data_IF_695225272901
#
_entry.id   IF_695225272901
#
_cell.length_a   1.000
_cell.length_b   1.000
_cell.length_c   1.000
_cell.angle_alpha   90.00
_cell.angle_beta   90.00
_cell.angle_gamma   90.00
#
_symmetry.space_group_name_H-M   'P 1'
#
loop_
_entity.id
_entity.type
_entity.pdbx_description
1 polymer ?
#
# COMPACT_ATOMS: atom_id res chain seq x y z
N UNK A 1 -6.95 21.36 13.60
CA UNK A 1 -8.18 20.65 12.99
C UNK A 1 -8.07 21.44 10.92
N UNK A 2 -7.07 20.42 10.63
CA UNK A 2 -6.68 20.96 9.08
C UNK A 2 -8.04 20.14 8.23
N UNK A 3 -8.59 21.41 7.77
CA UNK A 3 -9.42 21.34 6.89
C UNK A 3 -8.74 19.95 5.59
N UNK A 4 -9.63 19.42 4.74
CA UNK A 4 -9.38 18.87 3.81
C UNK A 4 -9.10 19.61 2.48
N UNK A 5 -9.28 20.98 2.30
CA UNK A 5 -8.99 22.30 1.74
C UNK A 5 -7.79 22.16 1.32
N UNK A 6 -6.27 21.86 1.96
CA UNK A 6 -5.29 21.70 2.02
C UNK A 6 -4.24 20.78 0.83
N UNK A 7 -5.15 19.92 0.56
CA UNK A 7 -4.55 18.76 -0.58
C UNK A 7 -5.10 19.50 -1.95
N UNK A 8 -5.76 20.80 -1.80
CA UNK A 8 -6.26 21.21 -3.30
C UNK A 8 -4.68 23.06 -3.33
N UNK A 9 -5.12 23.17 -4.59
CA UNK A 9 -4.01 24.32 -4.96
C UNK A 9 -4.35 25.13 -4.31
N UNK A 10 -3.16 26.07 -3.80
CA UNK A 10 -3.22 27.31 -2.91
C UNK A 10 -4.31 28.45 -3.46
N UNK A 11 -5.66 28.12 -4.58
CA UNK A 11 -6.03 28.96 -5.13
C UNK A 11 -7.45 28.37 -4.49
N UNK A 12 -7.46 27.07 -3.78
CA UNK A 12 -8.65 26.72 -3.34
C UNK A 12 -9.98 25.67 -4.93
N UNK A 13 -9.23 25.67 -5.94
CA UNK A 13 -9.69 25.44 -7.23
C UNK A 13 -9.10 23.89 -6.68
N UNK A 14 -10.35 23.05 -7.36
CA UNK A 14 -10.47 21.27 -7.71
C UNK A 14 -9.54 21.70 -8.62
N UNK A 15 -8.36 20.54 -8.68
CA UNK A 15 -7.69 20.02 -10.12
C UNK A 15 -8.97 19.67 -10.78
N UNK A 16 -8.70 19.86 -12.43
CA UNK A 16 -9.32 20.41 -13.36
C UNK A 16 -9.42 18.71 -13.93
N UNK A 17 -8.69 17.98 -13.06
CA UNK A 17 -8.82 16.57 -14.08
C UNK A 17 -9.96 15.46 -12.28
N UNK A 18 -10.37 16.42 -11.23
CA UNK A 18 -10.94 15.72 -10.17
C UNK A 18 -12.26 15.92 -10.81
N UNK A 19 -12.67 17.24 -11.91
CA UNK A 19 -14.43 17.52 -12.15
C UNK A 19 -14.24 15.91 -13.17
N UNK A 20 -16.32 15.34 -12.84
CA UNK A 20 -16.32 14.09 -13.17
C UNK A 20 -16.92 14.92 -14.87
N UNK A 21 -16.80 15.92 -15.13
CA UNK A 21 -16.93 15.99 -16.59
C UNK A 21 -15.86 15.59 -17.83
N UNK A 22 -14.92 16.10 -17.03
CA UNK A 22 -13.31 15.98 -18.08
C UNK A 22 -13.25 14.17 -18.79
N UNK A 23 -13.07 14.75 -20.21
CA UNK A 23 -13.05 12.98 -20.35
C UNK A 23 -11.91 12.57 -20.11
N UNK A 24 -11.62 11.18 -19.55
CA UNK A 24 -10.79 10.60 -19.26
C UNK A 24 -10.12 9.94 -20.55
N UNK A 25 -8.50 10.49 -20.93
CA UNK A 25 -7.73 10.59 -21.57
C UNK A 25 -6.58 9.64 -21.51
N UNK A 26 -6.92 7.90 -21.96
CA UNK A 26 -6.44 6.53 -22.04
C UNK A 26 -5.31 6.05 -23.25
N UNK A 27 -4.23 6.91 -23.34
CA UNK A 27 -3.53 5.83 -23.99
C UNK A 27 -3.68 4.78 -24.63
N UNK A 28 -3.76 4.00 -25.36
CA UNK A 28 -3.53 2.72 -26.06
C UNK A 28 -2.85 1.80 -25.22
N UNK A 29 -1.41 2.15 -25.61
CA UNK A 29 -0.73 1.62 -24.91
C UNK A 29 -1.03 1.81 -23.08
N UNK A 30 -1.36 2.54 -22.33
CA UNK A 30 -1.79 2.70 -20.77
C UNK A 30 -2.68 1.21 -20.44
N UNK A 31 -3.60 1.43 -21.76
CA UNK A 31 -4.99 0.20 -21.10
C UNK A 31 -4.50 -0.92 -21.41
N UNK A 32 -3.64 -1.53 -23.00
CA UNK A 32 -2.88 -2.56 -22.73
C UNK A 32 -2.06 -3.04 -21.70
N UNK A 33 -1.63 -1.87 -21.15
CA UNK A 33 -0.61 -2.05 -19.58
C UNK A 33 -1.33 -2.92 -18.60
N UNK A 34 -2.56 -2.15 -18.74
CA UNK A 34 -4.12 -2.16 -17.63
C UNK A 34 -4.31 -3.81 -17.28
N UNK A 35 -4.54 -4.52 -18.91
CA UNK A 35 -4.86 -5.45 -18.73
C UNK A 35 -4.02 -6.41 -18.37
N UNK A 36 -2.52 -6.09 -19.20
CA UNK A 36 -1.47 -7.41 -18.72
C UNK A 36 -1.53 -7.23 -17.12
N UNK A 37 -1.21 -6.13 -16.37
CA UNK A 37 -1.30 -6.27 -15.34
C UNK A 37 -2.29 -7.11 -14.43
N UNK A 38 -3.62 -6.71 -15.29
CA UNK A 38 -4.71 -7.45 -14.08
C UNK A 38 -4.62 -9.08 -14.61
N UNK A 39 -4.70 -9.49 -15.88
CA UNK A 39 -3.93 -10.72 -15.85
C UNK A 39 -2.87 -11.58 -15.34
N UNK A 40 -1.70 -10.92 -14.98
CA UNK A 40 -1.13 -11.35 -14.19
C UNK A 40 -0.97 -11.46 -13.03
N UNK A 41 -2.26 -10.69 -12.26
CA UNK A 41 -2.18 -10.74 -11.27
C UNK A 41 -3.41 -11.95 -10.61
N UNK A 42 -4.17 -12.32 -11.83
CA UNK A 42 -4.91 -13.34 -11.66
C UNK A 42 -4.03 -14.87 -11.61
N UNK A 43 -3.36 -14.33 -13.10
CA UNK A 43 -2.19 -16.12 -12.85
C UNK A 43 -1.64 -15.81 -11.55
N UNK A 44 -1.25 -14.78 -10.61
CA UNK A 44 -0.31 -15.21 -9.81
C UNK A 44 -1.14 -15.94 -8.49
N UNK A 45 -2.41 -15.10 -8.48
CA UNK A 45 -3.40 -15.78 -7.18
C UNK A 45 -3.49 -17.59 -7.80
N UNK A 46 -3.59 -17.37 -9.19
CA UNK A 46 -3.95 -19.05 -9.37
C UNK A 46 -2.81 -19.88 -9.35
N UNK A 47 -1.71 -19.15 -9.93
CA UNK A 47 -0.41 -20.09 -9.48
C UNK A 47 0.08 -20.30 -8.21
N UNK A 48 -0.29 -19.42 -7.56
CA UNK A 48 0.12 -19.64 -5.85
C UNK A 48 -0.87 -20.63 -5.19
N UNK A 49 -2.12 -21.03 -5.85
CA UNK A 49 -3.44 -21.57 -5.25
C UNK A 49 -2.66 -23.36 -5.65
N UNK A 50 -2.72 -23.12 -6.83
CA UNK A 50 -2.64 -24.25 -7.47
C UNK A 50 -1.59 -25.36 -7.26
N UNK A 51 -0.04 -24.47 -7.61
CA UNK A 51 1.23 -25.28 -7.62
C UNK A 51 1.57 -24.89 -5.85
N UNK A 52 1.39 -24.03 -5.11
CA UNK A 52 2.31 -23.84 -3.88
C UNK A 52 0.71 -24.27 -2.78
N UNK A 53 -0.64 -23.67 -2.94
CA UNK A 53 -1.00 -24.39 -2.07
C UNK A 53 -1.32 -25.44 -1.35
N UNK A 54 -0.96 -26.95 -1.22
CA UNK A 54 -0.55 -27.83 -0.27
C UNK A 54 0.55 -27.84 0.34
N UNK A 55 1.59 -27.10 -0.53
CA UNK A 55 3.21 -26.86 0.55
C UNK A 55 2.46 -25.45 1.43
N UNK A 56 1.81 -24.40 1.31
CA UNK A 56 1.63 -23.72 1.83
C UNK A 56 0.73 -24.38 3.41
N UNK A 57 -0.52 -25.27 2.93
CA UNK A 57 -1.11 -25.55 4.30
C UNK A 57 -0.20 -26.51 5.17
N UNK A 58 0.66 -27.37 4.72
CA UNK A 58 1.98 -28.40 5.18
C UNK A 58 2.83 -27.29 5.88
N UNK A 59 3.24 -26.23 5.30
CA UNK A 59 3.97 -25.53 6.21
C UNK A 59 3.47 -25.02 7.46
N UNK A 60 1.94 -24.07 7.11
CA UNK A 60 1.25 -23.64 7.87
C UNK A 60 0.77 -24.58 9.36
N UNK A 61 0.11 -25.31 9.11
CA UNK A 61 0.52 -26.87 10.20
C UNK A 61 1.40 -26.95 10.44
N UNK A 62 2.42 -27.22 10.15
CA UNK A 62 3.92 -27.51 10.56
C UNK A 62 4.30 -26.45 11.86
N UNK A 63 4.50 -25.04 11.28
CA UNK A 63 5.00 -23.88 11.94
C UNK A 63 4.10 -23.90 13.13
N UNK A 64 2.82 -24.20 13.22
CA UNK A 64 2.25 -23.84 14.26
C UNK A 64 2.34 -24.94 15.27
N UNK A 65 2.89 -26.23 14.99
CA UNK A 65 2.90 -27.37 16.11
C UNK A 65 4.43 -27.42 16.55
N UNK A 66 5.23 -27.15 15.60
CA UNK A 66 6.35 -27.84 15.59
C UNK A 66 7.35 -26.63 15.30
N UNK A 67 8.71 -26.35 16.10
CA UNK A 67 10.05 -25.44 15.30
C UNK A 67 10.51 -26.29 14.63
N UNK A 68 10.60 -25.90 13.34
CA UNK A 68 11.54 -26.34 12.41
C UNK A 68 13.16 -26.51 13.05
N UNK A 69 13.89 -27.57 13.23
CA UNK A 69 14.95 -27.86 14.06
C UNK A 69 16.16 -27.93 12.50
N UNK A 70 16.50 -26.54 12.21
CA UNK A 70 17.20 -25.76 11.69
C UNK A 70 18.21 -25.67 12.19
N UNK A 71 19.74 -25.61 11.85
CA UNK A 71 20.91 -24.89 12.76
C UNK A 71 20.20 -23.55 12.63
N UNK A 72 19.81 -22.73 11.97
CA UNK A 72 19.56 -21.28 11.79
C UNK A 72 17.97 -21.13 13.08
N UNK A 73 17.55 -21.84 13.38
CA UNK A 73 16.46 -21.57 14.30
C UNK A 73 16.93 -21.86 15.60
N UNK A 74 18.13 -23.19 15.67
CA UNK A 74 18.51 -23.60 16.66
C UNK A 74 19.64 -22.11 17.37
N UNK A 75 20.36 -21.82 16.48
CA UNK A 75 21.39 -20.09 16.66
C UNK A 75 20.52 -19.27 17.23
N UNK A 76 19.34 -18.99 16.78
CA UNK A 76 18.44 -18.04 16.93
C UNK A 76 17.72 -17.60 18.51
N UNK A 77 17.42 -18.77 18.49
CA UNK A 77 16.19 -19.02 20.01
C UNK A 77 17.52 -19.14 20.82
N UNK A 78 18.25 -18.53 21.19
CA UNK A 78 19.05 -18.07 22.04
C UNK A 78 18.40 -16.43 22.34
N UNK A 79 17.86 -15.79 21.27
CA UNK A 79 17.85 -14.48 21.41
C UNK A 79 16.10 -14.39 22.14
N UNK A 80 15.46 -13.75 23.12
CA UNK A 80 14.02 -13.79 23.30
C UNK A 80 13.31 -12.91 21.85
N UNK A 81 12.27 -13.99 21.93
CA UNK A 81 11.37 -13.63 20.44
C UNK A 81 10.52 -12.10 20.90
N UNK A 82 9.87 -11.28 19.95
CA UNK A 82 9.46 -10.36 20.34
C UNK A 82 8.24 -10.69 20.32
N UNK A 83 7.52 -10.62 21.65
CA UNK A 83 5.91 -11.01 21.88
C UNK A 83 4.76 -10.60 20.42
N UNK A 84 3.99 -11.34 20.25
CA UNK A 84 2.99 -11.44 19.16
C UNK A 84 2.26 -10.34 19.44
N UNK A 85 1.62 -10.12 21.04
CA UNK A 85 1.32 -8.91 21.16
C UNK A 85 1.11 -7.38 21.17
N UNK A 86 2.53 -7.11 20.46
CA UNK A 86 3.42 -5.79 20.62
C UNK A 86 2.91 -6.00 18.65
N UNK A 87 2.79 -6.53 17.85
CA UNK A 87 2.32 -6.43 16.40
C UNK A 87 1.36 -5.94 16.34
N UNK A 88 0.27 -7.03 17.06
CA UNK A 88 -1.31 -7.00 17.54
C UNK A 88 -1.30 -5.11 17.60
N UNK A 89 -0.99 -4.89 18.74
CA UNK A 89 -1.36 -3.40 19.12
C UNK A 89 -0.93 -2.67 17.98
N UNK A 90 0.28 -2.38 17.70
CA UNK A 90 0.95 -1.61 16.71
C UNK A 90 -0.04 -1.56 15.71
N UNK A 91 0.10 -2.68 15.05
CA UNK A 91 -1.66 -2.34 13.71
C UNK A 91 -2.92 -2.02 14.32
N UNK A 92 -3.33 -2.09 15.28
CA UNK A 92 -4.31 -2.27 15.99
C UNK A 92 -4.68 -0.23 16.27
N UNK A 93 -3.25 0.13 16.76
CA UNK A 93 -3.04 1.50 16.84
C UNK A 93 -2.96 2.60 15.20
N UNK A 94 -2.18 1.68 14.31
CA UNK A 94 -2.03 2.58 13.22
C UNK A 94 -3.09 2.31 12.75
N UNK A 95 -4.23 1.23 12.60
CA UNK A 95 -5.52 1.31 11.97
C UNK A 95 -6.45 2.03 12.75
N UNK A 96 -6.46 2.41 14.22
CA UNK A 96 -7.49 3.14 14.44
C UNK A 96 -6.91 4.41 13.98
N UNK A 97 -5.79 5.05 13.91
CA UNK A 97 -5.17 6.20 13.49
C UNK A 97 -5.68 6.56 12.15
N UNK A 98 -5.50 5.26 11.72
CA UNK A 98 -6.00 6.01 9.94
C UNK A 98 -7.58 5.64 9.83
N UNK A 99 -8.40 5.34 10.54
CA UNK A 99 -9.60 5.73 10.59
C UNK A 99 -10.26 6.79 10.99
N UNK A 100 -9.38 7.09 12.29
CA UNK A 100 -9.71 8.61 12.56
C UNK A 100 -9.43 9.65 11.31
N UNK A 101 -8.42 9.41 10.97
CA UNK A 101 -7.85 10.73 9.82
C UNK A 101 -8.74 10.26 8.79
N UNK A 102 -9.50 9.30 8.31
CA UNK A 102 -10.48 8.91 7.25
C UNK A 102 -11.60 9.84 7.55
N UNK A 103 -12.30 9.80 8.55
CA UNK A 103 -13.72 10.37 9.27
C UNK A 103 -13.36 12.19 9.43
N UNK A 104 -12.15 12.29 9.94
CA UNK A 104 -11.82 13.96 10.22
C UNK A 104 -11.31 14.88 8.90
N UNK A 105 -10.51 14.14 8.00
CA UNK A 105 -10.51 14.37 6.78
C UNK A 105 -11.15 14.36 5.77
N UNK A 106 -12.47 13.46 5.24
CA UNK A 106 -13.60 13.84 5.08
C UNK A 106 -13.23 12.85 3.82
N UNK A 107 -12.05 12.02 3.90
CA UNK A 107 -11.82 11.30 2.59
C UNK A 107 -11.94 9.87 2.42
N UNK A 108 -12.80 9.54 3.13
CA UNK A 108 -13.13 8.02 3.21
C UNK A 108 -14.48 8.09 4.16
N UNK A 109 -14.97 7.17 4.45
CA UNK A 109 -16.16 6.61 5.39
C UNK A 109 -14.90 5.58 6.17
N UNK A 110 -15.16 5.46 7.30
CA UNK A 110 -14.41 4.49 8.42
C UNK A 110 -14.54 3.39 7.78
N UNK A 111 -15.71 2.52 7.53
CA UNK A 111 -15.85 1.42 7.55
C UNK A 111 -15.18 1.12 6.56
N UNK A 112 -14.97 1.49 5.57
CA UNK A 112 -14.39 1.32 4.15
C UNK A 112 -12.44 0.62 4.68
N UNK A 113 -12.66 1.17 6.08
CA UNK A 113 -11.08 0.62 6.18
C UNK A 113 -10.89 -0.41 5.91
N UNK A 114 -11.90 -1.70 6.89
CA UNK A 114 -12.08 -2.80 6.89
C UNK A 114 -11.65 -3.83 5.92
N UNK A 115 -12.48 -3.00 4.50
CA UNK A 115 -12.21 -3.71 3.50
C UNK A 115 -11.08 -3.44 2.91
N UNK A 116 -10.50 -2.40 3.16
CA UNK A 116 -8.96 -2.18 2.41
C UNK A 116 -7.84 -3.05 3.27
N UNK A 117 -7.92 -3.72 4.74
CA UNK A 117 -7.29 -4.13 5.83
C UNK A 117 -7.74 -5.83 5.19
N UNK A 118 -8.83 -6.41 4.67
CA UNK A 118 -9.28 -7.61 4.51
C UNK A 118 -8.47 -8.03 3.04
N UNK A 119 -8.75 -7.08 2.03
CA UNK A 119 -8.42 -7.07 0.59
C UNK A 119 -6.77 -7.63 0.67
N UNK A 120 -6.00 -6.61 1.84
CA UNK A 120 -4.57 -6.22 2.14
C UNK A 120 -4.01 -7.67 2.71
N UNK A 121 -4.51 -8.02 3.65
CA UNK A 121 -4.69 -9.28 4.31
C UNK A 121 -4.66 -10.98 2.93
N UNK A 122 -5.55 -10.97 2.58
CA UNK A 122 -5.90 -11.96 1.27
C UNK A 122 -4.62 -11.57 0.01
N UNK A 123 -4.16 -10.58 -0.12
CA UNK A 123 -3.23 -10.34 -0.82
C UNK A 123 -1.74 -10.87 -0.69
N UNK A 124 -1.58 -10.27 0.76
CA UNK A 124 -0.26 -10.31 1.32
C UNK A 124 -0.15 -11.92 0.93
N UNK A 125 -0.63 -13.03 1.35
CA UNK A 125 0.04 -14.12 1.15
C UNK A 125 0.44 -14.70 0.03
N UNK A 126 -0.40 -14.79 -1.30
CA UNK A 126 0.47 -14.74 -2.52
C UNK A 126 1.11 -14.03 -2.83
N UNK A 127 1.23 -12.58 -2.99
CA UNK A 127 2.55 -11.52 -3.16
C UNK A 127 3.70 -12.28 -2.56
N UNK A 128 3.45 -12.49 -1.05
CA UNK A 128 4.66 -12.82 -0.47
C UNK A 128 5.25 -13.90 -0.91
N UNK A 129 4.74 -15.19 -0.93
CA UNK A 129 5.36 -16.36 -1.76
C UNK A 129 6.30 -15.99 -2.93
N UNK A 130 5.28 -15.45 -3.69
CA UNK A 130 6.09 -15.28 -5.13
C UNK A 130 7.59 -14.38 -5.09
N UNK A 131 7.09 -13.26 -4.45
CA UNK A 131 8.74 -12.17 -4.03
C UNK A 131 9.37 -13.23 -3.01
N UNK A 132 9.14 -14.02 -2.82
CA UNK A 132 10.52 -14.97 -1.67
C UNK A 132 10.47 -16.20 -2.66
N UNK A 133 10.02 -16.37 -3.73
CA UNK A 133 10.23 -17.38 -4.71
C UNK A 133 11.73 -16.08 -6.21
N UNK A 134 10.80 -15.38 -6.46
CA UNK A 134 11.35 -14.94 -7.63
C UNK A 134 12.30 -13.71 -6.94
N UNK A 135 12.71 -13.28 -5.88
CA UNK A 135 13.11 -11.87 -5.66
C UNK A 135 12.44 -10.85 -5.95
N UNK A 136 11.56 -10.51 -6.97
CA UNK A 136 10.79 -9.47 -7.28
C UNK A 136 9.35 -9.20 -6.48
N UNK A 137 9.37 -7.96 -5.70
CA UNK A 137 8.29 -7.14 -5.44
C UNK A 137 7.28 -7.25 -6.53
N UNK A 138 5.92 -7.49 -6.27
CA UNK A 138 4.72 -7.13 -7.16
C UNK A 138 3.95 -6.26 -6.73
N UNK A 139 3.69 -5.42 -7.77
CA UNK A 139 3.27 -3.81 -7.93
C UNK A 139 1.74 -3.95 -7.71
N UNK A 140 1.10 -4.00 -6.06
CA UNK A 140 -0.21 -4.38 -6.19
C UNK A 140 -1.79 -3.56 -6.43
N UNK A 141 -0.81 -1.91 -6.49
CA UNK A 141 -1.51 -0.73 -6.90
C UNK A 141 -2.53 -1.12 -7.59
N UNK A 142 -2.43 -1.11 -8.75
CA UNK A 142 -3.53 -1.28 -10.15
C UNK A 142 -4.49 -2.17 -9.87
N UNK A 143 -4.23 -3.05 -9.25
CA UNK A 143 -5.26 -4.21 -8.58
C UNK A 143 -6.23 -3.12 -7.80
N UNK A 144 -5.92 -2.59 -6.48
CA UNK A 144 -6.63 -2.21 -5.45
C UNK A 144 -7.65 -0.61 -6.28
N UNK A 145 -6.88 0.08 -7.05
CA UNK A 145 -7.39 0.92 -8.00
C UNK A 145 -8.92 0.29 -8.46
N UNK A 146 -8.89 -0.74 -9.11
CA UNK A 146 -10.16 -1.29 -9.72
C UNK A 146 -11.29 -1.99 -8.51
N UNK A 147 -10.49 -2.50 -7.69
CA UNK A 147 -11.26 -3.21 -6.50
C UNK A 147 -12.03 -2.13 -5.55
N UNK A 148 -11.24 -0.86 -5.73
CA UNK A 148 -11.82 0.61 -4.84
C UNK A 148 -13.07 1.11 -5.47
N UNK A 149 -12.56 1.38 -7.40
CA UNK A 149 -13.27 1.45 -8.20
C UNK A 149 -15.04 0.85 -8.15
N UNK A 150 -15.03 -0.31 -7.82
CA UNK A 150 -16.18 -1.18 -8.34
C UNK A 150 -16.78 -1.19 -6.59
N UNK A 151 -16.10 -1.37 -5.76
CA UNK A 151 -16.58 -1.25 -4.17
C UNK A 151 -16.93 0.23 -3.66
N UNK A 152 -16.30 1.48 -4.14
CA UNK A 152 -16.75 2.67 -3.70
C UNK A 152 -18.24 3.35 -4.60
N UNK A 153 -18.27 2.97 -5.54
CA UNK A 153 -19.19 2.81 -6.57
C UNK A 153 -19.49 4.22 -7.23
N UNK A 154 -18.06 5.35 -7.68
CA UNK A 154 -17.82 6.45 -8.43
C UNK A 154 -18.27 7.55 -7.95
N UNK A 155 -18.45 7.39 -6.44
CA UNK A 155 -18.91 8.57 -5.67
C UNK A 155 -17.55 9.66 -5.65
N UNK A 156 -16.45 9.43 -5.83
CA UNK A 156 -15.25 10.29 -5.51
C UNK A 156 -13.76 9.93 -6.09
N UNK A 157 -13.07 10.58 -7.04
CA UNK A 157 -11.86 9.70 -7.10
C UNK A 157 -11.25 9.76 -6.33
N UNK A 158 -10.96 10.84 -5.17
CA UNK A 158 -9.93 11.12 -4.22
C UNK A 158 -10.31 9.54 -3.10
N UNK A 159 -11.44 9.23 -3.22
CA UNK A 159 -11.86 7.79 -1.94
C UNK A 159 -11.09 6.91 -2.71
N UNK A 160 -11.30 6.48 -3.82
CA UNK A 160 -10.53 5.37 -4.80
C UNK A 160 -9.28 5.23 -4.60
N UNK A 161 -8.65 6.56 -4.59
CA UNK A 161 -7.15 7.13 -4.43
C UNK A 161 -6.74 6.55 -3.07
N UNK A 162 -7.42 7.50 -1.85
CA UNK A 162 -7.10 6.37 -0.92
C UNK A 162 -7.70 5.57 -0.30
N UNK A 163 -8.46 4.84 -0.60
CA UNK A 163 -8.27 2.97 -0.54
C UNK A 163 -7.45 2.17 -0.86
N UNK A 164 -6.80 3.17 -2.04
CA UNK A 164 -6.21 2.05 -2.94
C UNK A 164 -4.69 2.68 -2.27
N UNK A 165 -4.36 3.82 -1.80
CA UNK A 165 -3.29 3.57 -0.70
C UNK A 165 -2.72 3.29 0.42
N UNK A 166 -4.00 3.41 1.29
CA UNK A 166 -4.05 2.56 2.13
C UNK A 166 -4.20 1.13 2.32
N UNK A 167 -4.79 0.44 1.01
CA UNK A 167 -4.60 -1.24 0.91
C UNK A 167 -3.10 -1.64 0.74
N UNK A 168 -2.55 -0.87 -0.18
CA UNK A 168 -0.96 -0.81 -0.65
C UNK A 168 -0.39 -0.34 0.28
N UNK A 169 -0.23 0.41 1.78
CA UNK A 169 0.55 0.77 2.23
C UNK A 169 1.00 -0.39 3.66
N UNK A 170 -0.51 -1.07 3.83
CA UNK A 170 -0.50 -1.95 4.92
C UNK A 170 0.08 -3.37 4.05
N UNK A 171 -0.03 -3.54 2.99
CA UNK A 171 0.57 -4.62 2.24
C UNK A 171 2.13 -5.11 2.43
N UNK A 172 2.34 -3.36 1.76
CA UNK A 172 4.32 -3.28 1.64
C UNK A 172 5.25 -3.28 3.02
N UNK A 173 4.10 -2.38 4.16
CA UNK A 173 4.64 -2.84 5.06
C UNK A 173 5.22 -4.16 5.71
N UNK A 174 3.77 -4.77 5.39
CA UNK A 174 3.73 -6.15 6.31
C UNK A 174 4.51 -6.93 5.31
N UNK A 175 5.13 -6.54 4.16
CA UNK A 175 5.96 -7.58 3.24
C UNK A 175 6.84 -6.89 3.71
N UNK A 176 7.88 -5.86 3.88
CA UNK A 176 8.44 -5.51 4.14
C UNK A 176 9.02 -5.78 5.71
N UNK A 177 8.35 -6.10 6.21
CA UNK A 177 8.69 -6.44 7.82
C UNK A 177 9.08 -7.41 7.88
N UNK A 178 8.07 -8.72 7.04
CA UNK A 178 8.94 -9.84 6.84
C UNK A 178 10.03 -10.03 5.81
N UNK A 179 10.23 -9.53 5.15
CA UNK A 179 11.33 -9.63 4.84
C UNK A 179 12.49 -9.50 5.73
N UNK A 180 12.40 -8.05 6.76
CA UNK A 180 13.98 -7.85 7.61
C UNK A 180 13.58 -8.60 8.72
N UNK A 181 12.73 -9.27 9.02
CA UNK A 181 12.59 -10.32 9.78
C UNK A 181 13.53 -11.72 9.32
N UNK A 182 13.25 -11.98 8.02
CA UNK A 182 13.87 -13.52 7.75
C UNK A 182 14.96 -12.75 7.33
N UNK A 183 15.75 -11.49 6.99
CA UNK A 183 16.90 -11.34 6.79
C UNK A 183 17.71 -11.02 8.94
N UNK A 184 16.93 -10.86 9.44
CA UNK A 184 17.15 -10.65 11.10
C UNK A 184 17.98 -12.19 11.16
N UNK A 185 17.11 -13.08 10.98
CA UNK A 185 17.04 -14.26 11.19
C UNK A 185 18.37 -14.80 10.58
N UNK A 186 18.59 -14.76 9.29
CA UNK A 186 19.82 -14.61 8.54
C UNK A 186 21.24 -14.43 9.36
N UNK A 187 21.05 -13.28 9.85
CA UNK A 187 21.97 -12.08 10.28
C UNK A 187 22.09 -12.21 11.68
N UNK A 188 21.76 -13.21 12.22
CA UNK A 188 21.72 -13.60 13.86
C UNK A 188 21.44 -11.78 14.96
N UNK A 189 20.84 -11.06 14.46
CA UNK A 189 19.69 -10.37 15.17
C UNK A 189 18.69 -10.33 15.75
N UNK A 190 18.57 -10.30 17.33
CA UNK A 190 17.44 -9.88 17.63
C UNK A 190 16.43 -9.51 17.50
N UNK A 191 14.95 -10.00 17.05
CA UNK A 191 13.81 -9.90 16.48
C UNK A 191 13.35 -8.40 17.01
N UNK A 192 13.63 -8.45 18.74
CA UNK A 192 13.03 -6.63 19.10
C UNK A 192 14.46 -5.92 18.71
N UNK A 193 15.51 -5.87 18.20
CA UNK A 193 16.18 -4.61 17.83
C UNK A 193 15.65 -4.31 16.13
N UNK A 194 15.50 -5.72 16.06
CA UNK A 194 14.58 -5.30 14.39
C UNK A 194 13.07 -4.95 14.29
N UNK A 195 12.84 -5.14 15.71
CA UNK A 195 11.00 -4.33 15.24
C UNK A 195 11.17 -3.05 15.64
N UNK A 196 12.21 -2.66 16.86
CA UNK A 196 12.48 -1.29 17.54
C UNK A 196 12.71 -0.21 16.48
N UNK A 197 13.91 -0.80 15.80
CA UNK A 197 14.30 0.02 14.28
C UNK A 197 13.39 0.03 13.41
N UNK A 198 12.69 -1.06 13.04
CA UNK A 198 11.77 -0.98 11.82
C UNK A 198 10.69 0.32 11.94
N UNK A 199 10.31 0.09 13.56
CA UNK A 199 8.96 1.17 14.07
C UNK A 199 9.82 2.67 14.06
N UNK A 200 11.26 2.73 14.82
CA UNK A 200 11.81 3.78 14.73
C UNK A 200 12.03 4.76 12.65
N UNK A 201 12.71 3.78 12.36
CA UNK A 201 12.82 4.40 10.42
C UNK A 201 11.40 4.57 10.39
N UNK A 202 10.65 3.79 10.58
CA UNK A 202 8.75 3.89 9.50
C UNK A 202 8.33 5.33 10.20
N UNK A 203 8.35 5.85 11.03
CA UNK A 203 7.79 6.48 11.95
C UNK A 203 8.60 8.19 11.33
N UNK A 204 10.51 8.04 10.85
CA UNK A 204 10.96 8.97 10.51
C UNK A 204 10.71 9.44 9.48
N UNK A 205 10.56 8.25 8.58
CA UNK A 205 10.56 8.35 7.04
C UNK A 205 9.13 8.55 6.41
N UNK A 206 8.00 8.44 7.36
CA UNK A 206 7.11 9.38 7.30
C UNK A 206 6.65 10.72 7.37
N UNK A 207 7.28 11.10 8.64
CA UNK A 207 7.62 12.43 8.65
C UNK A 207 8.34 13.64 7.79
N UNK A 208 9.68 12.53 7.28
CA UNK A 208 10.65 13.19 6.25
C UNK A 208 9.96 13.32 4.95
N UNK A 209 8.90 12.23 4.73
CA UNK A 209 8.23 12.47 2.94
C UNK A 209 7.04 13.56 3.61
N UNK A 210 6.31 13.42 4.42
CA UNK A 210 4.84 14.81 4.72
C UNK A 210 5.52 15.98 4.84
N UNK A 211 6.92 16.23 5.00
CA UNK A 211 7.86 17.72 5.58
C UNK A 211 7.68 18.01 3.76
N UNK A 212 8.47 17.06 3.03
CA UNK A 212 8.99 17.25 1.90
C UNK A 212 7.86 17.54 0.69
N UNK A 213 6.71 16.78 0.79
CA UNK A 213 5.72 17.33 0.00
C UNK A 213 5.18 18.66 0.10
N UNK A 214 4.98 18.89 1.83
CA UNK A 214 4.40 20.07 2.47
C UNK A 214 4.96 20.94 1.99
N UNK A 215 6.47 20.99 1.85
CA UNK A 215 7.49 22.03 1.17
C UNK A 215 7.31 22.35 0.05
N UNK A 216 7.49 21.05 -0.86
CA UNK A 216 7.00 21.31 -2.28
C UNK A 216 5.98 21.97 -2.62
N UNK A 217 4.74 21.80 -2.34
CA UNK A 217 3.60 22.52 -2.26
C UNK A 217 3.54 23.70 -1.61
N UNK A 218 4.70 24.23 -1.17
CA UNK A 218 3.88 25.91 -0.58
C UNK A 218 4.79 26.46 -0.98
N UNK A 219 6.31 26.31 -1.84
CA UNK A 219 7.43 27.19 -2.14
C UNK A 219 7.00 27.21 -3.58
N UNK A 220 6.71 25.70 -4.27
CA UNK A 220 6.49 25.79 -5.83
C UNK A 220 5.11 26.23 -6.12
N UNK A 221 4.94 27.45 -6.82
CA UNK A 221 3.67 28.41 -7.37
C UNK A 221 3.59 27.70 -8.85
N UNK A 222 2.15 27.01 -8.69
CA UNK A 222 2.01 26.69 -10.08
C UNK A 222 2.57 24.98 -10.17
N UNK A 223 3.15 24.16 -9.22
CA UNK A 223 3.41 22.76 -9.26
C UNK A 223 2.10 22.22 -9.96
N UNK A 224 2.26 21.19 -10.73
CA UNK A 224 1.44 20.56 -11.84
C UNK A 224 0.07 21.13 -11.85
N UNK A 225 0.37 22.22 -12.33
CA UNK A 225 -0.23 23.34 -13.39
C UNK A 225 -0.07 22.98 -15.28
N UNK A 226 -0.87 22.59 -15.72
CA UNK A 226 -0.57 22.78 -17.03
C UNK A 226 -0.65 23.79 -18.08
N UNK A 227 -0.82 25.25 -17.29
CA UNK A 227 -1.10 26.36 -17.58
C UNK A 227 0.38 27.02 -18.78
N UNK A 228 1.53 26.37 -18.45
CA UNK A 228 2.88 27.12 -18.83
C UNK A 228 3.34 26.31 -19.15
N UNK A 229 3.67 25.77 -20.53
CA UNK A 229 4.54 24.96 -21.26
C UNK A 229 6.39 25.14 -20.93
N UNK A 230 6.83 25.83 -20.12
CA UNK A 230 7.89 25.95 -19.93
C UNK A 230 8.38 25.42 -18.43
N UNK A 231 6.76 25.54 -17.51
CA UNK A 231 7.62 24.88 -16.01
C UNK A 231 7.85 23.31 -16.16
N UNK A 232 8.59 23.24 -15.02
CA UNK A 232 9.58 22.40 -15.61
C UNK A 232 9.11 20.92 -14.36
N UNK A 233 7.92 21.46 -13.51
CA UNK A 233 7.08 20.87 -12.52
C UNK A 233 5.95 20.15 -12.95
N UNK A 234 6.14 19.49 -14.15
CA UNK A 234 5.16 18.71 -14.44
C UNK A 234 4.72 17.69 -13.87
N UNK A 235 3.20 16.96 -13.67
CA UNK A 235 2.98 15.69 -12.95
C UNK A 235 2.29 15.01 -13.70
N UNK A 236 3.03 14.23 -14.96
CA UNK A 236 2.56 13.77 -15.93
C UNK A 236 1.72 12.28 -15.23
N UNK A 237 1.80 11.49 -14.07
CA UNK A 237 1.46 10.57 -13.69
C UNK A 237 -0.19 10.69 -12.98
N UNK A 238 -0.02 11.88 -12.51
CA UNK A 238 -1.56 12.71 -11.65
C UNK A 238 -2.56 12.84 -12.55
N UNK A 239 -2.60 12.92 -13.82
CA UNK A 239 -3.34 13.08 -14.87
C UNK A 239 -3.95 11.82 -15.34
N UNK A 240 -3.11 10.96 -15.32
CA UNK A 240 -3.25 9.50 -16.04
C UNK A 240 -3.52 8.25 -15.07
N UNK A 241 -3.45 8.77 -13.61
CA UNK A 241 -3.47 7.92 -12.34
C UNK A 241 -4.93 7.00 -12.49
N UNK A 242 -5.01 5.77 -12.63
CA UNK A 242 -5.89 4.38 -12.37
C UNK A 242 -7.11 5.04 -11.19
N UNK A 243 -6.37 6.05 -10.35
CA UNK A 243 -7.49 6.02 -9.25
C UNK A 243 -8.83 7.16 -10.32
N UNK A 244 -8.15 8.22 -10.71
CA UNK A 244 -9.04 9.10 -11.53
C UNK A 244 -9.90 8.40 -12.12
N UNK A 245 -9.27 7.18 -13.30
CA UNK A 245 -9.98 6.36 -14.31
C UNK A 245 -10.92 5.58 -14.01
N UNK A 246 -10.76 4.70 -12.74
CA UNK A 246 -11.76 3.75 -12.35
C UNK A 246 -12.82 4.75 -11.29
N UNK A 247 -11.78 5.25 -10.53
CA UNK A 247 -12.83 6.21 -9.53
C UNK A 247 -14.00 6.98 -10.06
N UNK A 248 -13.75 7.40 -11.58
CA UNK A 248 -14.82 7.82 -12.34
C UNK A 248 -15.71 6.58 -13.02
N UNK A 249 -15.48 5.70 -12.85
CA UNK A 249 -16.12 4.57 -13.83
C UNK A 249 -17.01 3.98 -13.43
N UNK A 250 -16.71 4.03 -11.82
CA UNK A 250 -17.61 2.97 -10.42
C UNK A 250 -18.81 4.09 -10.59
#
# INVERSE_FOLDING_TARGET
PIKSDQFFLADGNYLDILNPRTPIRLTVASCMGYYLLFASLAALVVHTILFNGKDILKQSHTSLKKRQNDIHCTLISKYPEAPEWAYALLFLCAFICACFVCHYGNLMPWYYQFLCASLAFVCLLPSGIVTAQTNMQFNMNYMLYVFGGVFLHGKNPIWNSTFSTYSWAIQNQALNLLINLKFGHYMKISPRAMFSTQLIITILSATIRYGMAHYLLTTIVGICTYVDPNNPWECPNISTTYAIAFGKIG
#
